data_IF_824334796119
#
_entry.id   IF_824334796119
#
_cell.length_a   1.000
_cell.length_b   1.000
_cell.length_c   1.000
_cell.angle_alpha   90.00
_cell.angle_beta   90.00
_cell.angle_gamma   90.00
#
_symmetry.space_group_name_H-M   'P 1'
#
loop_
_entity.id
_entity.type
_entity.pdbx_description
1 polymer ?
#
# COMPACT_ATOMS: atom_id res chain seq x y z
N UNK A 1 -4.88 -17.72 19.80
CA UNK A 1 -4.27 -17.07 18.84
C UNK A 1 -5.26 -15.62 19.16
N UNK A 2 -4.00 -14.85 19.49
CA UNK A 2 -4.45 -13.17 19.64
C UNK A 2 -4.86 -12.40 18.48
N UNK A 3 -6.04 -11.89 18.43
CA UNK A 3 -6.19 -10.81 16.61
C UNK A 3 -5.06 -9.59 16.84
N UNK A 4 -5.05 -9.27 15.71
CA UNK A 4 -4.30 -8.17 15.48
C UNK A 4 -4.83 -7.03 16.52
N UNK A 5 -5.92 -6.73 16.35
CA UNK A 5 -7.07 -5.78 16.90
C UNK A 5 -6.87 -6.04 18.93
N UNK A 6 -6.50 -7.21 18.94
CA UNK A 6 -6.16 -7.11 20.38
C UNK A 6 -4.86 -6.37 20.97
N UNK A 7 -3.80 -6.13 20.02
CA UNK A 7 -2.56 -6.00 20.39
C UNK A 7 -2.43 -4.76 19.57
N UNK A 8 -2.80 -4.52 18.45
CA UNK A 8 -2.18 -2.93 17.77
C UNK A 8 -3.82 -2.23 17.57
N UNK A 9 -3.62 -0.69 17.00
CA UNK A 9 -4.62 -0.16 16.55
C UNK A 9 -4.53 -0.29 15.14
N UNK A 10 -5.40 -1.08 14.73
CA UNK A 10 -6.00 -1.32 13.49
C UNK A 10 -7.09 -0.01 12.42
N UNK A 11 -7.20 0.13 11.37
CA UNK A 11 -7.74 1.09 10.54
C UNK A 11 -8.00 0.26 9.50
N UNK A 12 -9.14 -0.08 9.35
CA UNK A 12 -9.77 -0.68 8.02
C UNK A 12 -10.43 -0.10 6.99
N UNK A 13 -10.10 0.08 5.74
CA UNK A 13 -11.06 0.49 4.62
C UNK A 13 -11.47 -0.38 3.51
N UNK A 14 -12.24 0.56 2.86
CA UNK A 14 -12.79 -0.74 1.82
C UNK A 14 -12.46 0.35 0.30
N UNK A 15 -11.64 0.35 -1.25
CA UNK A 15 -11.24 1.14 -2.07
C UNK A 15 -12.56 0.09 -2.81
N UNK A 16 -13.31 0.97 -3.71
CA UNK A 16 -14.08 0.45 -4.87
C UNK A 16 -13.16 0.38 -6.05
N UNK A 17 -13.47 -0.47 -7.18
CA UNK A 17 -12.29 -0.57 -7.76
C UNK A 17 -12.83 -0.58 -9.61
N UNK A 18 -14.34 0.15 -9.12
CA UNK A 18 -15.13 0.81 -10.37
C UNK A 18 -14.41 1.68 -11.41
N UNK A 19 -13.39 2.80 -10.74
CA UNK A 19 -13.00 3.45 -11.62
C UNK A 19 -11.96 3.06 -12.40
N UNK A 20 -11.38 1.51 -12.09
CA UNK A 20 -10.66 1.05 -13.11
C UNK A 20 -11.62 0.07 -14.47
N UNK A 21 -12.94 0.23 -14.17
CA UNK A 21 -13.43 -0.60 -14.85
C UNK A 21 -13.68 -2.40 -14.11
N UNK A 22 -13.61 -2.41 -12.60
CA UNK A 22 -14.03 -3.69 -12.08
C UNK A 22 -15.06 -3.75 -11.32
N UNK A 23 -15.86 -4.82 -10.74
CA UNK A 23 -16.97 -4.54 -9.76
C UNK A 23 -16.75 -5.64 -8.61
N UNK A 24 -15.48 -5.15 -8.08
CA UNK A 24 -14.96 -5.43 -6.69
C UNK A 24 -14.57 -4.31 -5.73
N UNK A 25 -14.23 -5.11 -4.76
CA UNK A 25 -13.17 -3.63 -3.66
C UNK A 25 -11.80 -4.70 -3.33
N UNK A 26 -11.57 -3.98 -2.73
CA UNK A 26 -9.77 -3.81 -2.50
C UNK A 26 -9.83 -3.31 -0.23
N UNK A 27 -9.29 -4.45 0.34
CA UNK A 27 -9.93 -4.29 1.82
C UNK A 27 -8.37 -3.84 1.90
N UNK A 28 -8.13 -2.61 2.97
CA UNK A 28 -7.16 -2.33 3.35
C UNK A 28 -6.82 -2.05 4.71
N UNK A 29 -5.77 -2.82 5.17
CA UNK A 29 -5.63 -2.72 6.75
C UNK A 29 -4.47 -2.10 7.28
N UNK A 30 -4.49 -0.69 7.96
CA UNK A 30 -3.08 -0.57 8.17
C UNK A 30 -2.97 -0.65 9.59
N UNK A 31 -2.32 -1.19 9.75
CA UNK A 31 -1.67 -2.06 11.47
C UNK A 31 -0.79 -1.19 12.09
N UNK A 32 -0.99 0.00 12.65
CA UNK A 32 0.45 0.58 13.86
C UNK A 32 0.60 -0.02 14.32
N UNK A 33 2.05 0.55 14.33
CA UNK A 33 2.99 -0.31 15.58
C UNK A 33 2.98 1.10 16.50
N UNK A 34 3.52 0.78 17.82
CA UNK A 34 4.01 1.79 18.69
C UNK A 34 5.96 1.94 18.62
N UNK A 35 6.00 2.37 18.27
CA UNK A 35 7.95 2.49 18.24
C UNK A 35 8.55 1.27 18.98
N UNK A 36 9.01 0.51 18.27
CA UNK A 36 9.82 -0.56 18.30
C UNK A 36 11.30 0.24 18.61
N UNK A 37 11.65 0.99 19.69
CA UNK A 37 12.99 1.71 19.45
C UNK A 37 13.04 2.38 20.58
N UNK A 38 14.25 2.74 20.33
CA UNK A 38 14.76 4.02 21.75
C UNK A 38 14.43 5.54 21.36
N UNK A 39 13.56 5.32 20.42
CA UNK A 39 13.16 6.82 20.08
C UNK A 39 11.74 6.86 20.22
N UNK A 40 10.92 7.57 21.24
CA UNK A 40 9.40 7.73 21.22
C UNK A 40 9.06 8.74 19.89
N UNK A 41 8.11 8.11 19.27
CA UNK A 41 7.48 8.68 18.46
C UNK A 41 7.84 8.23 16.71
N UNK A 42 8.54 7.25 16.37
CA UNK A 42 8.64 6.61 15.32
C UNK A 42 7.50 5.55 14.89
N UNK A 43 6.38 5.69 14.18
CA UNK A 43 5.82 5.05 13.81
C UNK A 43 5.62 3.94 12.74
N UNK A 44 4.91 2.90 12.84
CA UNK A 44 5.36 1.91 11.63
C UNK A 44 3.79 1.93 11.44
N UNK A 45 3.65 1.88 9.93
CA UNK A 45 2.30 1.12 9.31
C UNK A 45 3.14 -0.07 8.36
N UNK A 46 2.05 -0.88 9.13
CA UNK A 46 2.03 -2.43 7.75
C UNK A 46 0.92 -2.24 7.42
N UNK A 47 0.86 -2.45 6.03
CA UNK A 47 0.04 -1.91 5.16
C UNK A 47 -0.56 -3.50 4.70
N UNK A 48 -1.87 -4.15 4.80
CA UNK A 48 -2.19 -5.34 3.99
C UNK A 48 -3.17 -4.77 3.00
N UNK A 49 -2.87 -5.06 1.84
CA UNK A 49 -3.97 -4.68 0.79
C UNK A 49 -4.38 -6.15 0.41
N UNK A 50 -6.17 -6.18 0.54
CA UNK A 50 -6.26 -7.67 0.41
C UNK A 50 -7.21 -7.41 -1.18
N UNK A 51 -6.69 -8.06 -1.93
CA UNK A 51 -6.57 -7.84 -3.78
C UNK A 51 -7.93 -8.21 -4.42
N UNK A 52 -8.52 -8.04 -4.82
CA UNK A 52 -9.80 -8.79 -5.84
C UNK A 52 -9.21 -9.42 -6.24
N UNK A 53 -9.61 -10.86 -7.25
CA UNK A 53 -9.97 -11.60 -8.17
C UNK A 53 -10.88 -11.03 -9.22
N UNK A 54 -10.84 -10.69 -10.34
CA UNK A 54 -11.54 -9.95 -10.82
C UNK A 54 -12.93 -10.41 -11.23
N UNK A 55 -12.77 -12.19 -11.49
CA UNK A 55 -13.39 -13.10 -11.64
C UNK A 55 -14.21 -13.65 -10.41
N UNK A 56 -13.76 -13.26 -9.87
CA UNK A 56 -14.53 -13.33 -8.39
C UNK A 56 -15.55 -12.56 -7.43
N UNK A 57 -16.39 -13.15 -6.97
CA UNK A 57 -17.19 -12.64 -5.80
C UNK A 57 -16.57 -12.43 -4.56
N UNK A 58 -15.58 -12.60 -4.25
CA UNK A 58 -15.33 -12.49 -2.95
C UNK A 58 -13.46 -12.74 -2.76
N UNK A 59 -13.61 -11.64 -2.38
CA UNK A 59 -11.30 -11.77 -1.89
C UNK A 59 -11.49 -12.80 -1.00
N UNK A 60 -12.19 -13.72 0.02
CA UNK A 60 -11.62 -14.32 1.11
C UNK A 60 -12.14 -15.97 0.09
N UNK A 61 -11.56 -17.20 1.02
CA UNK A 61 -11.89 -18.33 1.07
C UNK A 61 -12.06 -18.81 2.18
N UNK A 62 -12.99 -19.95 2.55
CA UNK A 62 -12.77 -20.50 3.21
C UNK A 62 -11.59 -21.67 3.84
N UNK A 63 -11.08 -21.50 5.23
CA UNK A 63 -9.46 -22.39 5.34
C UNK A 63 -10.34 -22.81 6.66
N UNK A 64 -9.70 -24.16 6.92
CA UNK A 64 -9.48 -25.00 8.29
C UNK A 64 -9.11 -23.76 9.54
N UNK A 65 -9.52 -23.98 10.41
CA UNK A 65 -8.82 -23.95 11.66
C UNK A 65 -7.56 -24.22 12.15
N UNK A 66 -7.40 -25.64 11.70
CA UNK A 66 -6.02 -26.54 11.85
C UNK A 66 -5.08 -25.77 10.99
N UNK A 67 -5.16 -25.16 9.37
CA UNK A 67 -4.43 -25.55 8.56
C UNK A 67 -3.66 -24.07 9.26
N UNK A 68 -5.26 -22.89 9.72
CA UNK A 68 -4.67 -21.23 10.34
C UNK A 68 -3.78 -21.95 11.54
N UNK A 69 -3.58 -22.84 13.11
CA UNK A 69 -3.23 -22.77 13.53
C UNK A 69 -1.60 -23.12 13.49
N UNK A 70 -1.25 -24.32 12.54
CA UNK A 70 -0.51 -25.01 12.11
C UNK A 70 0.87 -23.55 10.88
N UNK A 71 0.17 -22.93 10.36
CA UNK A 71 0.76 -22.26 9.68
C UNK A 71 0.41 -20.99 10.60
N UNK A 72 0.67 -20.33 11.34
CA UNK A 72 0.17 -18.93 12.06
C UNK A 72 1.54 -18.03 11.86
N UNK A 73 1.39 -16.42 11.41
CA UNK A 73 2.03 -16.14 11.77
C UNK A 73 2.32 -14.60 12.64
N UNK A 74 3.06 -14.79 13.54
CA UNK A 74 3.05 -13.67 14.54
C UNK A 74 3.37 -12.22 14.37
N UNK A 75 3.01 -11.17 14.33
CA UNK A 75 2.63 -10.00 14.16
C UNK A 75 4.59 -9.21 14.53
N UNK A 76 4.38 -9.55 15.51
CA UNK A 76 5.85 -9.50 16.52
C UNK A 76 6.89 -10.03 15.41
N UNK A 77 7.17 -10.92 14.45
CA UNK A 77 8.32 -11.14 13.53
C UNK A 77 8.26 -10.27 12.30
N UNK A 78 7.23 -9.32 11.99
CA UNK A 78 7.26 -8.17 11.06
C UNK A 78 7.60 -6.99 11.51
N UNK A 79 7.46 -6.49 12.48
CA UNK A 79 7.99 -6.04 13.25
C UNK A 79 9.37 -5.87 13.70
N UNK A 80 9.60 -7.58 14.03
CA UNK A 80 11.20 -7.57 14.14
C UNK A 80 11.78 -7.32 12.94
N UNK A 81 11.72 -7.48 12.02
CA UNK A 81 12.14 -7.47 10.49
C UNK A 81 12.28 -6.31 10.15
N UNK A 82 11.46 -5.38 9.99
CA UNK A 82 11.35 -3.63 10.01
C UNK A 82 12.96 -3.56 11.09
N UNK A 83 12.51 -3.51 11.89
CA UNK A 83 13.70 -2.84 13.00
C UNK A 83 15.10 -3.68 12.48
N UNK A 84 15.38 -4.42 12.21
CA UNK A 84 16.77 -5.53 11.93
C UNK A 84 17.04 -4.79 10.48
N UNK A 85 16.27 -4.44 9.62
CA UNK A 85 16.38 -3.35 8.42
C UNK A 85 16.66 -2.29 8.48
N UNK A 86 16.54 -1.87 9.27
CA UNK A 86 16.55 -0.55 9.79
C UNK A 86 17.62 -0.43 10.57
N UNK A 87 18.84 -1.58 10.81
CA UNK A 87 20.14 -1.05 11.54
C UNK A 87 20.99 -1.70 11.17
N UNK A 88 20.32 -2.96 9.63
CA UNK A 88 21.36 -3.61 8.96
C UNK A 88 21.44 -4.82 8.72
N UNK A 89 21.15 -5.37 10.05
CA UNK A 89 21.46 -6.59 10.75
C UNK A 89 20.90 -7.65 9.53
N UNK A 90 21.58 -9.17 9.46
CA UNK A 90 20.98 -10.17 8.46
C UNK A 90 19.78 -10.57 8.90
N UNK A 91 18.85 -10.75 8.58
CA UNK A 91 17.61 -11.45 8.64
C UNK A 91 17.86 -13.00 8.46
N UNK A 92 17.40 -13.78 9.53
CA UNK A 92 16.86 -15.20 8.79
C UNK A 92 15.81 -15.06 8.13
N UNK A 93 15.46 -15.07 6.74
CA UNK A 93 14.99 -15.18 5.80
C UNK A 93 13.89 -16.25 6.45
N UNK A 94 13.40 -17.13 7.29
CA UNK A 94 12.70 -17.79 7.53
C UNK A 94 11.32 -17.83 7.46
N UNK A 95 10.63 -16.88 7.60
CA UNK A 95 9.36 -16.30 6.60
C UNK A 95 9.34 -15.06 5.40
N UNK A 96 8.59 -15.61 4.50
CA UNK A 96 8.74 -14.97 3.24
C UNK A 96 7.45 -14.06 3.34
N UNK A 97 7.45 -12.40 3.89
CA UNK A 97 6.87 -11.74 4.15
C UNK A 97 5.11 -11.54 2.74
N UNK A 98 6.29 -11.73 1.74
CA UNK A 98 5.09 -11.49 0.40
C UNK A 98 4.13 -13.15 0.20
N UNK A 99 4.40 -14.04 1.02
CA UNK A 99 3.13 -14.98 1.14
C UNK A 99 2.23 -14.91 2.18
N UNK A 100 3.15 -13.37 3.40
CA UNK A 100 2.13 -13.80 4.15
C UNK A 100 0.41 -13.23 3.50
N UNK A 101 -0.89 -14.05 4.32
CA UNK A 101 -2.10 -14.10 4.07
C UNK A 101 -2.84 -13.54 5.08
N UNK A 102 -3.91 -12.46 5.48
CA UNK A 102 -4.70 -12.01 6.42
C UNK A 102 -5.57 -13.16 6.42
N UNK A 103 -5.98 -13.49 7.69
CA UNK A 103 -7.04 -14.34 7.98
C UNK A 103 -8.16 -13.74 8.77
N UNK A 104 -9.63 -13.61 8.57
CA UNK A 104 -10.18 -13.60 9.63
C UNK A 104 -11.39 -14.25 9.98
N UNK A 105 -12.02 -14.38 11.10
CA UNK A 105 -13.18 -15.18 11.67
C UNK A 105 -14.01 -14.79 11.67
N UNK A 106 -15.39 -15.04 10.51
CA UNK A 106 -16.60 -14.50 10.38
C UNK A 106 -17.59 -15.49 11.28
N UNK A 107 -18.40 -15.51 12.66
CA UNK A 107 -18.66 -16.40 13.64
C UNK A 107 -17.66 -17.29 13.59
N UNK A 108 -18.10 -18.81 13.23
CA UNK A 108 -17.40 -19.90 13.51
C UNK A 108 -16.32 -20.33 12.49
N UNK A 109 -16.47 -19.37 11.27
CA UNK A 109 -15.60 -19.77 10.21
C UNK A 109 -14.88 -19.36 9.86
N UNK A 110 -13.55 -19.62 9.45
CA UNK A 110 -12.26 -18.83 9.06
C UNK A 110 -11.86 -18.78 7.73
N UNK A 111 -11.74 -17.47 7.13
CA UNK A 111 -11.40 -16.92 5.89
C UNK A 111 -9.92 -16.60 5.69
N UNK A 112 -9.07 -17.48 4.73
CA UNK A 112 -8.12 -16.61 4.47
C UNK A 112 -7.90 -15.68 3.10
N UNK A 113 -7.34 -14.69 3.14
CA UNK A 113 -7.50 -13.99 2.14
C UNK A 113 -6.43 -14.41 0.67
N UNK A 114 -7.75 -14.38 -0.73
CA UNK A 114 -6.93 -14.85 -2.12
C UNK A 114 -5.90 -14.50 -2.07
N UNK A 115 -5.67 -13.06 -2.74
CA UNK A 115 -4.68 -12.36 -2.35
C UNK A 115 -4.35 -11.26 -1.34
N UNK A 116 -3.37 -10.93 -0.69
CA UNK A 116 -2.54 -9.98 -0.25
C UNK A 116 -1.04 -9.38 -0.53
N UNK A 117 -0.88 -8.38 -0.74
CA UNK A 117 0.02 -7.19 -0.50
C UNK A 117 0.46 -6.90 1.08
N UNK A 118 1.81 -7.21 1.19
CA UNK A 118 1.95 -6.37 2.63
C UNK A 118 3.52 -5.61 2.68
N UNK A 119 3.13 -4.59 2.83
CA UNK A 119 3.67 -3.44 2.80
C UNK A 119 4.13 -2.92 4.45
N UNK A 120 5.59 -2.42 5.05
CA UNK A 120 6.18 -1.54 5.56
C UNK A 120 6.15 -0.23 5.29
N UNK A 121 5.75 0.98 5.92
CA UNK A 121 5.75 2.28 5.37
C UNK A 121 6.52 2.59 6.94
N UNK A 122 7.63 3.25 7.11
CA UNK A 122 8.17 4.65 8.28
C UNK A 122 7.87 5.70 7.87
N UNK A 123 6.43 5.91 9.30
CA UNK A 123 6.56 7.45 9.18
C UNK A 123 7.28 8.08 10.14
N UNK A 124 8.57 9.45 9.36
CA UNK A 124 9.26 9.50 9.52
C UNK A 124 8.86 10.90 10.15
N UNK A 125 8.61 11.44 11.93
CA UNK A 125 8.32 12.33 12.31
C UNK A 125 9.44 13.40 12.39
N UNK A 126 11.05 12.83 11.53
CA UNK A 126 11.66 14.03 11.52
C UNK A 126 13.10 13.29 10.81
N UNK A 127 13.23 14.26 9.34
CA UNK A 127 13.67 13.78 8.36
C UNK A 127 14.79 13.15 8.50
N UNK A 128 16.11 13.90 9.43
CA UNK A 128 17.03 13.45 9.97
C UNK A 128 17.24 11.44 10.63
N UNK A 129 16.42 10.85 10.92
CA UNK A 129 16.10 9.81 11.53
C UNK A 129 15.58 8.92 10.60
N UNK A 130 15.17 9.04 9.47
CA UNK A 130 14.95 8.46 7.87
C UNK A 130 16.26 7.10 8.06
N UNK A 131 15.81 5.52 8.10
CA UNK A 131 17.07 5.06 7.66
C UNK A 131 17.80 5.03 6.08
N UNK A 132 18.90 5.18 6.01
CA UNK A 132 19.41 5.40 4.85
C UNK A 132 19.22 3.91 4.01
N UNK A 133 18.15 3.32 4.09
CA UNK A 133 18.58 1.88 3.51
C UNK A 133 17.06 1.76 3.28
N UNK A 134 16.26 2.52 3.44
CA UNK A 134 14.59 2.49 2.83
C UNK A 134 13.65 3.45 2.95
N UNK A 135 14.64 4.73 1.90
CA UNK A 135 14.07 5.79 1.30
C UNK A 135 12.56 5.47 0.30
N UNK A 136 12.65 4.30 0.12
CA UNK A 136 11.46 4.16 -0.85
C UNK A 136 10.20 3.63 0.15
N UNK A 137 10.00 3.26 1.50
CA UNK A 137 9.06 3.38 2.41
C UNK A 137 8.83 4.29 3.45
N UNK A 138 9.36 5.21 3.23
CA UNK A 138 8.80 6.59 4.38
C UNK A 138 8.12 7.30 3.63
N UNK A 139 6.99 7.90 4.83
CA UNK A 139 6.35 8.37 4.66
C UNK A 139 6.66 9.54 5.72
N UNK A 140 6.68 10.82 5.07
CA UNK A 140 7.96 11.92 5.36
C UNK A 140 6.92 13.29 4.86
N UNK A 141 6.34 13.79 6.08
CA UNK A 141 5.01 14.52 6.08
C UNK A 141 5.99 15.96 6.13
N UNK A 142 7.25 16.23 6.04
CA UNK A 142 8.06 17.13 6.49
C UNK A 142 8.83 17.44 5.43
N UNK A 143 9.05 16.39 4.35
CA UNK A 143 9.62 16.58 3.32
C UNK A 143 9.33 17.52 2.54
N UNK A 144 10.17 18.77 1.36
CA UNK A 144 9.72 18.90 0.45
C UNK A 144 8.96 18.91 -0.42
N UNK A 145 7.72 19.11 -1.35
CA UNK A 145 6.78 18.85 -2.24
C UNK A 145 7.62 18.43 -3.56
N UNK A 146 7.36 17.75 -3.80
CA UNK A 146 8.44 17.40 -5.41
C UNK A 146 7.15 16.92 -6.04
N UNK A 147 6.32 17.61 -7.18
CA UNK A 147 5.67 17.47 -7.71
C UNK A 147 6.17 16.47 -9.02
N UNK A 148 5.21 15.74 -9.80
CA UNK A 148 5.58 14.59 -10.37
C UNK A 148 6.04 14.79 -11.38
N UNK A 149 5.47 16.13 -11.83
CA UNK A 149 6.37 16.46 -13.37
C UNK A 149 8.04 16.85 -13.15
N UNK A 150 8.47 17.06 -11.98
CA UNK A 150 9.90 17.32 -11.29
C UNK A 150 10.51 15.86 -11.45
N UNK A 151 9.98 14.91 -10.82
CA UNK A 151 10.25 13.61 -11.26
C UNK A 151 10.20 12.85 -12.12
N UNK A 152 9.49 12.86 -12.78
CA UNK A 152 9.34 12.64 -14.62
C UNK A 152 10.55 13.28 -15.20
N UNK A 153 10.60 14.65 -15.33
CA UNK A 153 11.84 14.97 -16.02
C UNK A 153 13.28 14.87 -15.50
N UNK A 154 13.75 14.63 -14.48
CA UNK A 154 14.38 14.37 -13.96
C UNK A 154 14.62 12.69 -14.19
N UNK A 155 13.43 11.72 -13.93
CA UNK A 155 13.67 10.06 -14.86
C UNK A 155 14.33 10.06 -16.21
N UNK A 156 13.33 10.94 -17.16
CA UNK A 156 13.77 11.06 -18.40
C UNK A 156 15.20 11.24 -18.80
N UNK A 157 15.64 12.09 -18.13
CA UNK A 157 17.24 13.23 -17.82
C UNK A 157 18.03 11.75 -17.56
N UNK A 158 17.80 10.73 -16.47
CA UNK A 158 18.68 9.92 -16.30
C UNK A 158 18.78 8.88 -17.30
N UNK A 159 17.60 8.37 -17.95
CA UNK A 159 17.34 6.97 -18.26
C UNK A 159 16.81 7.59 -19.80
N UNK A 160 17.64 7.80 -20.55
CA UNK A 160 17.73 8.13 -22.14
C UNK A 160 16.89 7.16 -22.91
N UNK A 161 16.94 5.91 -22.63
CA UNK A 161 16.58 5.04 -23.57
C UNK A 161 14.99 4.64 -22.98
N UNK A 162 14.29 5.20 -22.07
CA UNK A 162 13.66 4.76 -21.37
C UNK A 162 11.97 5.63 -22.21
N UNK A 163 11.59 5.55 -22.64
CA UNK A 163 10.60 6.55 -22.96
C UNK A 163 9.57 7.08 -22.57
N UNK A 164 9.08 6.26 -21.47
CA UNK A 164 8.18 5.96 -20.89
C UNK A 164 8.26 5.72 -19.49
N UNK A 165 7.27 6.84 -18.63
CA UNK A 165 7.59 7.26 -17.20
C UNK A 165 6.79 5.79 -16.43
N UNK A 166 7.57 5.34 -15.51
CA UNK A 166 6.94 4.24 -15.20
C UNK A 166 5.55 4.26 -14.20
N UNK A 167 5.23 5.17 -14.36
CA UNK A 167 3.59 5.59 -13.87
C UNK A 167 2.26 5.48 -15.06
N UNK A 168 3.14 5.77 -16.33
CA UNK A 168 2.37 5.95 -17.47
C UNK A 168 2.31 4.48 -18.51
N UNK A 169 3.28 3.71 -17.97
CA UNK A 169 3.91 2.78 -18.94
C UNK A 169 2.19 1.75 -19.39
N UNK A 170 2.43 1.13 -20.62
CA UNK A 170 1.16 0.23 -21.14
C UNK A 170 2.06 -0.85 -21.64
N UNK A 171 3.26 -1.12 -21.27
CA UNK A 171 4.30 -2.20 -21.68
C UNK A 171 4.89 -2.67 -20.65
N UNK A 172 5.82 -3.90 -21.54
CA UNK A 172 6.61 -4.76 -20.83
C UNK A 172 7.86 -4.24 -20.34
N UNK A 173 8.63 -2.67 -20.98
CA UNK A 173 9.63 -2.63 -21.08
C UNK A 173 9.76 -2.29 -19.45
N UNK A 174 10.51 -2.65 -19.11
CA UNK A 174 11.09 -2.55 -17.62
C UNK A 174 12.54 -1.72 -17.47
N UNK A 175 12.19 -0.21 -17.43
CA UNK A 175 13.30 0.68 -17.18
C UNK A 175 13.61 0.61 -15.70
N UNK A 176 14.60 -0.37 -15.32
CA UNK A 176 15.43 -0.09 -13.98
C UNK A 176 15.29 1.37 -13.59
N UNK A 177 15.05 1.45 -12.42
CA UNK A 177 14.86 2.97 -11.54
C UNK A 177 16.43 3.43 -11.19
N UNK A 178 16.91 3.99 -11.05
CA UNK A 178 18.15 4.03 -10.89
C UNK A 178 18.05 4.39 -9.00
N UNK A 179 18.94 3.89 -8.22
CA UNK A 179 18.74 3.91 -6.93
C UNK A 179 18.89 5.38 -6.38
N UNK A 180 19.01 5.98 -6.94
CA UNK A 180 19.46 7.73 -7.07
C UNK A 180 17.68 8.32 -6.93
N UNK A 181 17.20 8.00 -7.45
CA UNK A 181 15.65 8.20 -7.72
C UNK A 181 14.39 7.33 -7.10
N UNK A 182 14.90 6.24 -6.36
CA UNK A 182 14.38 5.76 -5.16
C UNK A 182 13.74 6.07 -4.04
N UNK A 183 12.54 6.48 -3.89
CA UNK A 183 12.11 7.01 -3.10
C UNK A 183 10.77 7.35 -2.68
N UNK A 184 9.89 7.68 -1.46
CA UNK A 184 8.67 7.93 -1.66
C UNK A 184 8.78 9.31 -1.29
N UNK A 185 7.79 10.55 -2.64
CA UNK A 185 8.21 11.17 -2.55
C UNK A 185 6.62 12.28 -2.25
N UNK A 186 7.05 13.29 -1.10
CA UNK A 186 5.47 13.89 -1.23
C UNK A 186 5.50 14.74 -2.29
N UNK A 187 4.33 15.02 -2.89
CA UNK A 187 3.36 15.33 -4.29
C UNK A 187 3.11 16.69 -4.03
N UNK A 188 2.19 16.50 -3.38
CA UNK A 188 0.86 17.47 -2.67
C UNK A 188 0.59 17.31 -1.38
N UNK A 189 -0.24 18.60 -0.75
CA UNK A 189 -0.87 18.55 0.57
C UNK A 189 -1.77 19.11 0.37
N UNK A 190 -3.00 18.51 0.78
CA UNK A 190 -4.52 19.49 0.54
C UNK A 190 -4.83 19.23 1.86
N UNK A 191 -5.97 20.21 2.59
CA UNK A 191 -7.04 19.92 3.35
C UNK A 191 -8.36 19.98 2.77
N UNK A 192 -9.32 18.82 3.08
CA UNK A 192 -10.19 18.35 2.77
C UNK A 192 -10.89 17.76 3.99
N UNK A 193 -12.11 18.81 4.47
CA UNK A 193 -13.09 18.63 4.88
C UNK A 193 -12.42 18.51 6.21
N UNK A 194 -11.43 19.19 6.85
CA UNK A 194 -10.84 19.17 8.05
C UNK A 194 -9.95 18.36 8.55
N UNK A 195 -9.97 17.46 7.33
CA UNK A 195 -8.47 16.41 7.47
C UNK A 195 -7.31 17.32 6.43
N UNK A 196 -6.22 17.13 6.59
CA UNK A 196 -4.91 17.52 5.98
C UNK A 196 -4.54 16.18 5.12
N UNK A 197 -4.34 15.90 4.12
CA UNK A 197 -4.34 14.67 3.10
C UNK A 197 -3.31 15.08 2.34
N UNK A 198 -1.72 14.13 2.64
CA UNK A 198 -0.58 13.82 1.72
C UNK A 198 -0.58 13.48 1.03
N UNK A 199 -0.30 13.54 -0.54
CA UNK A 199 -0.42 12.26 -1.43
C UNK A 199 1.34 12.30 -1.35
N UNK A 200 1.56 10.90 -1.88
CA UNK A 200 2.60 10.49 -2.03
C UNK A 200 2.77 9.47 -3.44
N UNK A 201 4.18 9.89 -4.26
CA UNK A 201 4.58 8.75 -4.95
C UNK A 201 5.45 7.93 -4.42
N UNK A 202 5.51 6.47 -4.41
CA UNK A 202 6.41 5.46 -4.17
C UNK A 202 7.09 5.05 -5.92
N UNK A 203 8.31 5.61 -5.76
CA UNK A 203 9.07 5.32 -7.05
C UNK A 203 10.18 4.43 -6.35
N UNK A 204 10.00 2.96 -7.05
CA UNK A 204 11.13 2.44 -6.56
C UNK A 204 10.63 1.11 -7.44
N UNK A 205 11.79 0.13 -7.83
CA UNK A 205 12.30 -0.83 -8.96
C UNK A 205 10.98 -1.86 -8.48
N UNK A 206 10.68 -2.19 -7.45
CA UNK A 206 9.10 -3.31 -7.51
C UNK A 206 7.84 -2.38 -7.12
N UNK A 207 7.40 -1.32 -8.27
CA UNK A 207 6.27 -1.20 -8.34
C UNK A 207 5.48 -1.93 -8.96
N UNK A 208 5.52 -3.52 -9.37
CA UNK A 208 4.94 -4.69 -9.60
C UNK A 208 4.02 -5.12 -8.40
N UNK A 209 4.52 -4.85 -7.28
CA UNK A 209 3.90 -5.77 -5.80
C UNK A 209 3.48 -4.40 -4.84
N UNK A 210 3.68 -2.86 -5.28
CA UNK A 210 3.56 -1.88 -4.43
C UNK A 210 2.36 -0.92 -4.47
N UNK A 211 1.88 0.33 -3.92
CA UNK A 211 0.56 0.72 -3.93
C UNK A 211 2.08 2.06 -4.41
N UNK A 212 1.79 2.12 -5.78
CA UNK A 212 2.19 3.07 -6.55
C UNK A 212 2.24 4.82 -6.51
N UNK A 213 0.61 5.13 -6.11
CA UNK A 213 0.57 6.35 -5.32
C UNK A 213 -0.51 5.98 -4.12
N UNK A 214 -0.11 6.97 -3.18
CA UNK A 214 -1.54 7.14 -2.27
C UNK A 214 -1.81 8.35 -1.81
N UNK A 215 -2.96 7.87 -0.67
CA UNK A 215 -2.93 9.32 0.28
C UNK A 215 -2.89 8.54 1.34
N UNK A 216 -1.93 9.72 2.23
CA UNK A 216 -1.95 9.11 3.97
C UNK A 216 -2.73 10.42 4.50
N UNK A 217 -3.40 9.94 5.77
CA UNK A 217 -4.05 10.86 7.11
C UNK A 217 -3.34 10.78 8.37
N UNK A 218 -2.53 11.69 8.93
CA UNK A 218 -2.34 10.62 10.28
C UNK A 218 -3.74 10.66 11.28
N UNK A 219 -2.82 10.24 11.79
CA UNK A 219 -3.81 8.69 12.64
C UNK A 219 -4.90 7.91 12.13
N UNK A 220 -5.03 8.44 10.57
CA UNK A 220 -6.13 7.21 9.41
C UNK A 220 -5.05 6.50 8.87
N UNK A 221 -3.51 6.78 8.85
CA UNK A 221 -3.01 6.00 7.77
C UNK A 221 -3.13 6.19 6.10
N UNK A 222 -2.82 5.38 5.35
CA UNK A 222 -3.38 4.83 3.80
C UNK A 222 -4.50 4.80 3.66
N UNK A 223 -4.83 6.06 3.21
CA UNK A 223 -6.55 5.83 2.76
C UNK A 223 -7.13 6.09 1.64
N UNK A 224 -6.07 6.14 0.68
CA UNK A 224 -6.55 5.84 -0.74
C UNK A 224 -5.42 5.18 -1.38
N UNK A 225 -5.24 5.06 -2.85
CA UNK A 225 -3.98 4.73 -3.63
C UNK A 225 -4.26 3.75 -5.42
N UNK A 226 -3.03 3.53 -5.20
CA UNK A 226 -3.42 3.41 -7.16
C UNK A 226 -3.25 1.98 -7.10
N UNK A 227 -4.07 0.73 -7.50
CA UNK A 227 -3.40 -0.67 -7.48
C UNK A 227 -3.48 -0.85 -8.76
N UNK A 228 -3.25 -0.09 -9.98
CA UNK A 228 -3.52 -0.72 -11.40
C UNK A 228 -2.28 -1.47 -11.74
N UNK A 229 -1.36 -1.51 -11.20
CA UNK A 229 -0.45 -2.83 -11.57
C UNK A 229 -0.55 -4.31 -11.23
N UNK A 230 -1.64 -4.49 -10.25
CA UNK A 230 -2.03 -5.83 -9.57
C UNK A 230 -2.64 -6.25 -10.77
N UNK A 231 -3.46 -5.68 -11.66
CA UNK A 231 -4.91 -5.91 -11.98
C UNK A 231 -4.16 -6.14 -13.80
N UNK A 232 -2.78 -4.92 -14.12
CA UNK A 232 -2.18 -5.46 -15.31
C UNK A 232 -1.18 -6.94 -15.24
N UNK A 233 -0.70 -6.91 -14.17
CA UNK A 233 0.54 -7.70 -14.17
C UNK A 233 0.46 -8.91 -13.69
N UNK A 234 -0.51 -9.89 -13.58
CA UNK A 234 -0.79 -11.29 -12.82
C UNK A 234 -1.28 -12.06 -13.47
N UNK A 235 -2.25 -13.10 -12.89
CA UNK A 235 -3.48 -13.93 -13.93
C UNK A 235 -4.37 -13.35 -13.86
N UNK A 236 -4.16 -12.29 -13.28
CA UNK A 236 -5.51 -11.18 -13.71
C UNK A 236 -6.21 -10.39 -15.27
N UNK A 237 -4.78 -10.12 -15.49
CA UNK A 237 -5.13 -9.53 -16.97
C UNK A 237 -5.96 -10.24 -17.76
N UNK A 238 -5.82 -11.44 -18.09
CA UNK A 238 -7.11 -11.96 -19.03
C UNK A 238 -7.93 -12.63 -18.29
N UNK A 239 -9.66 -12.36 -18.84
CA UNK A 239 -10.61 -13.18 -18.58
C UNK A 239 -10.28 -14.74 -18.79
N UNK A 240 -11.60 -15.61 -18.57
CA UNK A 240 -11.42 -17.02 -18.30
C UNK A 240 -11.34 -17.48 -19.56
N UNK A 241 -11.26 -16.46 -20.41
CA UNK A 241 -11.20 -17.03 -22.42
C UNK A 241 -9.87 -16.82 -22.65
N UNK A 242 -9.56 -15.97 -21.81
CA UNK A 242 -7.79 -15.46 -22.50
C UNK A 242 -7.79 -14.32 -22.79
N UNK A 243 -8.52 -13.74 -22.95
CA UNK A 243 -8.79 -12.43 -23.70
C UNK A 243 -8.75 -11.54 -22.81
N UNK A 244 -7.42 -10.49 -23.41
CA UNK A 244 -6.93 -9.40 -22.46
C UNK A 244 -7.74 -8.37 -21.79
N UNK A 245 -8.35 -8.45 -21.11
CA UNK A 245 -9.02 -7.11 -19.97
C UNK A 245 -8.62 -5.67 -20.63
N UNK A 246 -9.53 -5.20 -20.73
CA UNK A 246 -9.54 -3.61 -20.62
C UNK A 246 -10.24 -2.66 -19.42
N UNK A 247 -8.68 -2.68 -18.62
CA UNK A 247 -9.02 -1.56 -17.57
C UNK A 247 -8.73 -0.18 -17.79
N UNK A 248 -9.18 0.49 -17.41
CA UNK A 248 -9.32 2.15 -17.28
C UNK A 248 -7.96 2.42 -16.59
N UNK A 249 -6.66 2.72 -16.92
CA UNK A 249 -6.35 3.81 -15.72
C UNK A 249 -6.83 5.20 -14.93
N UNK A 250 -6.44 5.20 -14.03
CA UNK A 250 -6.58 6.53 -13.03
C UNK A 250 -5.64 7.38 -13.52
N UNK A 251 -6.32 8.96 -14.01
CA UNK A 251 -5.72 9.83 -13.98
C UNK A 251 -4.74 9.87 -13.28
N UNK A 252 -3.80 10.88 -12.95
CA UNK A 252 -2.40 11.12 -12.29
C UNK A 252 -2.87 12.26 -10.65
N UNK A 253 -4.02 12.75 -11.05
CA UNK A 253 -4.36 13.29 -9.68
C UNK A 253 -5.99 12.95 -9.55
N UNK A 254 -5.96 11.26 -9.23
CA UNK A 254 -6.90 10.21 -8.85
C UNK A 254 -6.30 9.11 -8.27
N UNK A 255 -6.81 8.97 -7.13
CA UNK A 255 -6.80 7.51 -6.21
C UNK A 255 -8.28 6.31 -6.47
N UNK A 256 -8.02 5.50 -5.74
CA UNK A 256 -9.49 4.89 -5.42
C UNK A 256 -9.67 5.09 -3.94
N UNK A 257 -9.99 6.10 -3.58
CA UNK A 257 -10.62 6.48 -1.87
C UNK A 257 -11.12 5.55 -1.14
N UNK A 258 -10.90 5.46 -0.05
CA UNK A 258 -11.62 5.15 1.21
C UNK A 258 -13.21 5.21 1.25
N UNK A 259 -14.06 4.36 0.64
CA UNK A 259 -15.17 5.22 0.84
C UNK A 259 -15.79 5.25 2.45
N UNK A 260 -14.93 4.21 3.32
CA UNK A 260 -15.64 4.79 4.97
C UNK A 260 -15.59 6.29 5.38
N UNK A 261 -14.15 7.16 4.44
CA UNK A 261 -14.08 8.30 4.67
C UNK A 261 -14.55 9.31 3.56
N UNK A 262 -14.99 9.16 2.05
CA UNK A 262 -15.89 9.46 1.49
C UNK A 262 -17.24 9.75 2.06
N UNK A 263 -17.42 8.36 3.02
CA UNK A 263 -18.95 8.92 3.86
C UNK A 263 -18.78 10.27 4.91
N UNK A 264 -17.56 9.83 5.71
CA UNK A 264 -17.14 10.93 6.50
C UNK A 264 -16.99 12.12 6.02
N UNK A 265 -16.65 12.30 4.61
CA UNK A 265 -16.40 13.60 4.37
C UNK A 265 -17.80 14.39 3.52
N UNK A 266 -18.53 13.26 3.22
CA UNK A 266 -20.33 13.79 2.51
C UNK A 266 -20.99 14.21 4.21
N UNK A 267 -20.88 13.77 5.29
CA UNK A 267 -21.79 14.03 6.31
C UNK A 267 -21.21 15.06 7.00
N UNK A 268 -19.68 15.43 7.00
CA UNK A 268 -18.67 16.77 7.20
C UNK A 268 -19.04 18.67 6.12
N UNK A 269 -19.66 17.87 5.37
CA UNK A 269 -20.23 18.69 4.16
C UNK A 269 -21.77 19.22 4.23
N UNK A 270 -22.44 18.19 4.65
CA UNK A 270 -23.98 18.25 4.94
C UNK A 270 -23.75 19.39 6.20
N UNK A 271 -23.22 19.41 7.15
CA UNK A 271 -23.41 20.01 8.27
C UNK A 271 -22.60 21.25 8.54
N UNK A 272 -21.80 21.54 7.41
CA UNK A 272 -21.53 23.36 7.16
C UNK A 272 -22.74 23.98 6.03
N UNK A 273 -23.81 23.17 5.84
CA UNK A 273 -25.23 23.78 4.81
C UNK A 273 -25.82 24.14 6.10
#
# INVERSE_FOLDING_TARGET
MDSLTAHYQVKQYTLDTSPYGAKNTIEVYNVFSESYGLNKGEDYIILFSVLPELDSKTNWEKIDFKIVKDNHFPMKYIFRRIYYKKFGSPIEEKYNISKVKLVKKIKDTYYVSKYCWVEDFYCANNPLNAPMSTKDYVINTNQPITPIEVIRETFIKQISFCQDFPFEQNTDSFCKIPESLENTYLSNIEEKYGDIVYWFYQFCNLLHTNISRFAYIKDKGIVGGVYFNHFIKGPFFTDKTGNWRKLKRLPENELLWAEELKKEWAEKEKSKK
#
